data_IF_483089585791
#
_entry.id   IF_483089585791
#
_cell.length_a   1.000
_cell.length_b   1.000
_cell.length_c   1.000
_cell.angle_alpha   90.00
_cell.angle_beta   90.00
_cell.angle_gamma   90.00
#
_symmetry.space_group_name_H-M   'P 1'
#
loop_
_entity.id
_entity.type
_entity.pdbx_description
1 polymer ?
#
# COMPACT_ATOMS: atom_id res chain seq x y z
N UNK A 1 0.71 -10.45 -26.42
CA UNK A 1 -0.80 -9.96 -25.83
C UNK A 1 -1.14 -8.63 -25.94
N UNK A 2 -1.86 -8.07 -26.40
CA UNK A 2 -2.73 -6.98 -26.59
C UNK A 2 -2.89 -5.55 -25.42
N UNK A 3 -2.20 -4.83 -25.30
CA UNK A 3 -2.52 -4.03 -24.18
C UNK A 3 -2.79 -3.38 -24.92
N UNK A 4 -4.86 -3.72 -24.19
CA UNK A 4 -5.52 -2.56 -24.89
C UNK A 4 -5.45 -1.46 -24.07
N UNK A 5 -5.39 -0.48 -24.87
CA UNK A 5 -5.83 0.75 -23.40
C UNK A 5 -7.05 1.35 -23.07
N UNK A 6 -7.68 0.53 -22.41
CA UNK A 6 -9.28 0.36 -22.11
C UNK A 6 -9.22 1.53 -21.14
N UNK A 7 -10.68 1.51 -21.84
CA UNK A 7 -11.46 3.26 -20.97
C UNK A 7 -12.11 2.73 -19.64
N UNK A 8 -12.24 3.50 -18.92
CA UNK A 8 -13.37 3.24 -17.35
C UNK A 8 -14.40 2.67 -17.88
N UNK A 9 -15.22 3.47 -18.82
CA UNK A 9 -16.78 3.12 -19.11
C UNK A 9 -16.55 1.65 -19.81
N UNK A 10 -15.52 1.09 -20.89
CA UNK A 10 -15.23 0.07 -21.34
C UNK A 10 -14.81 -1.22 -20.49
N UNK A 11 -14.29 -0.92 -18.79
CA UNK A 11 -14.00 -1.65 -18.14
C UNK A 11 -15.42 -1.92 -17.78
N UNK A 12 -15.93 -1.13 -17.07
CA UNK A 12 -17.62 -1.02 -16.75
C UNK A 12 -18.29 -2.14 -17.46
N UNK A 13 -18.47 -1.65 -18.65
CA UNK A 13 -19.68 -2.41 -19.68
C UNK A 13 -18.85 -3.96 -19.85
N UNK A 14 -18.00 -4.37 -20.12
CA UNK A 14 -16.91 -5.87 -20.03
C UNK A 14 -17.53 -6.56 -18.30
N UNK A 15 -17.46 -5.68 -17.12
CA UNK A 15 -17.75 -6.12 -15.83
C UNK A 15 -19.76 -6.83 -16.19
N UNK A 16 -20.28 -5.70 -16.70
CA UNK A 16 -21.47 -6.81 -16.96
C UNK A 16 -21.75 -8.32 -17.30
N UNK A 17 -20.92 -8.02 -18.53
CA UNK A 17 -20.76 -9.63 -18.93
C UNK A 17 -19.73 -10.75 -18.52
N UNK A 18 -18.67 -10.26 -17.79
CA UNK A 18 -17.25 -10.84 -17.31
C UNK A 18 -17.38 -10.94 -15.97
N UNK A 19 -16.76 -12.18 -15.01
CA UNK A 19 -16.71 -11.39 -13.55
C UNK A 19 -15.48 -10.82 -13.56
N UNK A 20 -15.42 -9.87 -13.07
CA UNK A 20 -14.17 -8.55 -12.61
C UNK A 20 -12.74 -8.85 -12.12
N UNK A 21 -12.75 -10.12 -11.53
CA UNK A 21 -11.74 -10.84 -11.48
C UNK A 21 -10.85 -11.40 -13.32
N UNK A 22 -11.93 -11.84 -13.76
CA UNK A 22 -11.27 -12.87 -15.01
C UNK A 22 -11.36 -11.40 -15.82
N UNK A 23 -11.95 -10.00 -15.88
CA UNK A 23 -11.69 -8.86 -16.34
C UNK A 23 -10.34 -8.56 -16.21
N UNK A 24 -9.46 -8.71 -14.68
CA UNK A 24 -8.86 -7.88 -14.67
C UNK A 24 -7.60 -9.05 -14.96
N UNK A 25 -7.27 -10.24 -15.30
CA UNK A 25 -6.69 -10.85 -15.90
C UNK A 25 -6.34 -11.11 -17.07
N UNK A 26 -7.71 -10.74 -17.80
CA UNK A 26 -7.40 -11.18 -19.01
C UNK A 26 -6.98 -9.83 -20.20
N UNK A 27 -7.70 -8.75 -19.92
CA UNK A 27 -7.91 -7.09 -19.99
C UNK A 27 -6.94 -6.28 -19.52
N UNK A 28 -7.05 -6.42 -17.99
CA UNK A 28 -5.98 -4.93 -17.10
C UNK A 28 -4.82 -5.44 -17.46
N UNK A 29 -3.99 -4.32 -17.77
CA UNK A 29 -2.13 -4.29 -17.18
C UNK A 29 -2.17 -3.95 -16.03
N UNK A 30 -2.75 -3.56 -15.17
CA UNK A 30 -2.41 -3.09 -14.01
C UNK A 30 -2.58 -4.14 -12.86
N UNK A 31 -3.39 -4.96 -13.05
CA UNK A 31 -3.97 -6.12 -12.31
C UNK A 31 -5.08 -5.55 -11.32
N UNK A 32 -6.03 -6.50 -10.46
CA UNK A 32 -7.21 -7.06 -9.93
C UNK A 32 -7.33 -5.51 -9.12
N UNK A 33 -6.20 -5.21 -8.27
CA UNK A 33 -6.41 -4.25 -7.34
C UNK A 33 -5.94 -2.90 -7.74
N UNK A 34 -5.21 -2.97 -8.80
CA UNK A 34 -4.55 -1.08 -9.19
C UNK A 34 -6.56 -0.74 -10.43
N UNK A 35 -6.50 -1.80 -10.53
CA UNK A 35 -7.89 -1.85 -11.65
C UNK A 35 -9.05 -0.78 -10.37
N UNK A 36 -8.85 -1.47 -9.18
CA UNK A 36 -10.04 -1.22 -8.60
C UNK A 36 -10.08 0.55 -8.28
N UNK A 37 -8.68 0.50 -7.52
CA UNK A 37 -8.29 1.96 -6.98
C UNK A 37 -8.39 3.02 -8.03
N UNK A 38 -8.17 2.49 -9.80
CA UNK A 38 -8.77 3.58 -10.96
C UNK A 38 -9.98 3.55 -11.09
N UNK A 39 -10.86 2.60 -10.78
CA UNK A 39 -12.50 2.69 -10.78
C UNK A 39 -13.00 3.47 -9.44
N UNK A 40 -12.67 3.52 -8.33
CA UNK A 40 -12.82 4.44 -7.40
C UNK A 40 -12.40 5.64 -7.90
N UNK A 41 -11.08 5.95 -8.25
CA UNK A 41 -10.21 7.27 -8.34
C UNK A 41 -11.11 7.94 -9.74
N UNK A 42 -11.22 7.15 -10.80
CA UNK A 42 -12.54 7.53 -11.60
C UNK A 42 -14.15 7.75 -11.57
N UNK A 43 -14.12 8.23 -10.38
CA UNK A 43 -15.84 7.85 -9.83
C UNK A 43 -16.44 6.78 -10.01
N UNK A 44 -16.39 5.62 -10.46
CA UNK A 44 -17.31 4.73 -10.17
C UNK A 44 -17.73 3.81 -9.52
N UNK A 45 -18.86 3.79 -9.64
CA UNK A 45 -19.39 3.05 -8.02
C UNK A 45 -19.41 1.50 -8.03
N UNK A 46 -19.40 1.10 -6.93
CA UNK A 46 -19.40 -0.79 -6.76
C UNK A 46 -20.58 -0.82 -6.51
N UNK A 47 -21.70 -1.70 -7.11
CA UNK A 47 -23.00 -2.23 -6.48
C UNK A 47 -22.79 -3.52 -5.68
N UNK A 48 -22.66 -3.31 -4.67
CA UNK A 48 -22.92 -4.73 -3.58
C UNK A 48 -23.93 -6.15 -4.37
N UNK A 49 -25.00 -5.51 -4.70
CA UNK A 49 -25.80 -6.89 -4.98
C UNK A 49 -26.19 -7.16 -6.01
N UNK A 50 -25.23 -6.49 -7.38
CA UNK A 50 -24.74 -7.24 -8.63
C UNK A 50 -23.24 -7.51 -8.89
N UNK A 51 -22.28 -6.94 -7.61
CA UNK A 51 -21.36 -7.48 -7.63
C UNK A 51 -20.41 -6.71 -8.82
N UNK A 52 -21.38 -5.64 -9.36
CA UNK A 52 -20.69 -4.65 -10.66
C UNK A 52 -20.11 -3.61 -10.20
N UNK A 53 -19.47 -2.52 -11.27
CA UNK A 53 -18.75 -1.65 -11.50
C UNK A 53 -19.64 -0.63 -12.36
N UNK A 54 -20.02 0.14 -12.00
CA UNK A 54 -21.20 1.21 -12.88
C UNK A 54 -20.52 3.03 -13.07
N UNK A 55 -20.20 3.03 -14.00
CA UNK A 55 -20.16 4.85 -13.94
C UNK A 55 -21.19 5.05 -15.20
N UNK A 56 -21.39 6.31 -14.85
CA UNK A 56 -22.57 7.43 -15.62
C UNK A 56 -21.57 7.80 -17.02
N UNK A 57 -22.20 7.41 -18.14
CA UNK A 57 -21.35 7.90 -19.39
C UNK A 57 -21.48 9.24 -19.61
N UNK A 58 -22.23 10.07 -19.07
CA UNK A 58 -22.05 11.17 -18.87
C UNK A 58 -21.11 11.93 -17.87
N UNK A 59 -20.28 11.23 -17.40
CA UNK A 59 -19.07 11.30 -16.20
C UNK A 59 -17.91 11.95 -17.01
N UNK A 60 -17.01 12.74 -16.59
CA UNK A 60 -16.10 13.46 -17.46
C UNK A 60 -15.02 12.22 -17.10
N UNK A 61 -14.66 11.57 -16.64
CA UNK A 61 -13.87 10.50 -16.50
C UNK A 61 -14.08 8.84 -17.06
N UNK A 62 -15.58 8.74 -17.53
CA UNK A 62 -16.16 7.44 -18.44
C UNK A 62 -14.96 7.71 -19.43
N UNK A 63 -14.93 8.29 -20.49
CA UNK A 63 -13.58 8.01 -21.53
C UNK A 63 -12.10 7.97 -21.20
N UNK A 64 -12.00 8.47 -20.14
CA UNK A 64 -10.23 8.43 -19.47
C UNK A 64 -9.94 7.23 -19.59
N UNK A 65 -8.11 6.70 -20.04
CA UNK A 65 -7.86 5.62 -19.82
C UNK A 65 -7.72 5.06 -18.28
N UNK A 66 -8.39 4.14 -17.98
CA UNK A 66 -7.58 3.34 -16.76
C UNK A 66 -6.10 3.71 -16.37
N UNK A 67 -5.54 3.56 -17.03
CA UNK A 67 -3.79 4.13 -16.81
C UNK A 67 -3.39 5.60 -15.86
N UNK A 68 -4.61 6.20 -16.40
CA UNK A 68 -4.44 7.68 -15.80
C UNK A 68 -4.52 8.05 -14.34
N UNK A 69 -5.19 6.66 -14.16
CA UNK A 69 -5.81 6.48 -12.62
C UNK A 69 -5.02 5.95 -11.89
N UNK A 70 -4.68 4.80 -12.66
CA UNK A 70 -3.27 4.74 -11.86
C UNK A 70 -2.36 5.03 -11.05
N UNK A 71 -2.80 5.67 -9.73
CA UNK A 71 -1.37 6.08 -9.57
C UNK A 71 -0.29 4.84 -8.92
N UNK A 72 0.75 5.47 -10.27
CA UNK A 72 1.70 4.43 -9.86
C UNK A 72 2.39 5.03 -8.32
N UNK A 73 2.57 4.34 -7.00
CA UNK A 73 3.24 4.42 -6.39
C UNK A 73 4.72 5.18 -6.46
N UNK A 74 4.86 5.95 -7.01
CA UNK A 74 5.77 6.72 -7.19
C UNK A 74 5.97 8.14 -6.91
N UNK A 75 4.41 8.40 -6.04
CA UNK A 75 4.51 10.05 -5.41
C UNK A 75 5.26 10.37 -4.78
N UNK A 76 5.98 11.09 -5.12
CA UNK A 76 6.93 11.86 -4.56
C UNK A 76 5.81 13.02 -4.28
N UNK A 77 5.80 13.01 -2.92
CA UNK A 77 4.99 13.90 -1.97
C UNK A 77 5.89 14.88 -1.84
N UNK A 78 6.08 16.06 -2.65
CA UNK A 78 6.71 17.44 -1.88
C UNK A 78 5.99 17.69 -1.31
N UNK A 79 6.85 17.82 0.17
CA UNK A 79 6.40 17.99 1.20
C UNK A 79 6.36 20.17 1.07
N UNK A 80 4.86 20.02 0.88
CA UNK A 80 4.11 21.67 1.12
C UNK A 80 4.31 21.74 2.57
N UNK A 81 6.07 22.59 2.43
CA UNK A 81 6.18 23.78 3.65
C UNK A 81 4.71 24.20 4.25
N UNK A 82 4.14 23.39 4.99
CA UNK A 82 2.68 24.16 6.07
C UNK A 82 4.17 24.87 7.29
N UNK A 83 4.11 26.00 7.36
CA UNK A 83 4.58 26.98 8.16
C UNK A 83 3.39 26.29 9.42
N UNK A 84 3.40 25.84 10.36
CA UNK A 84 3.00 25.87 11.88
C UNK A 84 3.05 26.92 12.14
N UNK A 85 1.43 27.78 12.32
CA UNK A 85 1.29 28.53 12.97
C UNK A 85 -0.32 28.41 13.25
N UNK A 86 -1.13 27.57 14.40
CA UNK A 86 -2.35 27.54 14.77
C UNK A 86 -2.24 26.63 16.30
N UNK A 87 -3.10 27.02 17.26
CA UNK A 87 -3.21 25.79 18.63
C UNK A 87 -4.34 25.43 18.58
N UNK A 88 -4.75 24.13 18.79
CA UNK A 88 -5.65 23.70 19.21
C UNK A 88 -6.84 23.69 18.77
N UNK A 89 -7.39 23.35 17.63
CA UNK A 89 -8.70 22.92 17.39
C UNK A 89 -9.53 22.04 18.33
N UNK A 90 -10.20 22.44 19.29
CA UNK A 90 -11.12 21.45 19.76
C UNK A 90 -12.56 21.37 19.17
N UNK A 91 -13.32 20.33 18.70
CA UNK A 91 -14.17 20.06 18.00
C UNK A 91 -15.27 20.81 19.27
N UNK A 92 -16.36 21.39 18.56
CA UNK A 92 -17.09 22.17 19.94
C UNK A 92 -18.50 21.13 20.33
N UNK A 93 -18.46 20.02 19.69
CA UNK A 93 -20.12 19.31 19.45
C UNK A 93 -19.27 17.87 20.75
N UNK A 94 -18.00 17.58 19.99
CA UNK A 94 -17.69 15.97 21.36
C UNK A 94 -16.83 16.43 22.02
N UNK A 95 -16.08 17.65 22.20
CA UNK A 95 -14.67 18.16 23.26
C UNK A 95 -13.96 17.29 23.07
N UNK A 96 -13.48 16.73 21.91
CA UNK A 96 -12.39 15.69 21.85
C UNK A 96 -11.42 16.69 21.48
N UNK A 97 -10.10 17.00 22.34
CA UNK A 97 -8.83 16.96 21.43
C UNK A 97 -8.69 16.57 20.38
N UNK A 98 -8.85 16.38 19.17
CA UNK A 98 -7.62 15.87 18.05
C UNK A 98 -6.12 16.27 18.42
N UNK A 99 -5.40 15.42 18.85
CA UNK A 99 -3.73 15.05 19.10
C UNK A 99 -4.01 14.51 17.92
N UNK A 100 -2.87 15.24 17.04
CA UNK A 100 -2.49 14.82 16.06
C UNK A 100 -1.32 13.66 16.81
N UNK A 101 -1.37 12.20 16.53
CA UNK A 101 0.26 11.40 16.87
C UNK A 101 1.10 11.72 16.88
N UNK A 102 1.69 12.99 16.15
CA UNK A 102 2.76 14.07 16.28
C UNK A 102 3.44 14.07 16.81
N UNK A 103 2.48 14.57 18.19
CA UNK A 103 2.68 15.26 19.15
C UNK A 103 4.04 14.11 20.14
N UNK A 104 4.01 12.79 20.04
CA UNK A 104 5.12 11.84 20.32
C UNK A 104 5.72 11.75 19.77
N UNK A 105 6.26 12.21 18.71
CA UNK A 105 7.08 11.83 17.56
C UNK A 105 8.75 12.50 17.86
N UNK A 106 8.46 13.21 18.81
CA UNK A 106 10.02 14.26 18.89
C UNK A 106 11.03 13.32 19.95
N UNK A 107 10.69 12.20 19.96
CA UNK A 107 11.56 12.22 21.74
C UNK A 107 11.92 10.37 20.23
N UNK A 108 13.69 10.42 19.98
CA UNK A 108 14.48 9.21 19.66
C UNK A 108 14.04 9.06 18.09
N UNK A 109 14.66 10.13 16.94
CA UNK A 109 14.98 9.37 15.52
C UNK A 109 16.23 8.55 15.77
N UNK A 110 16.17 7.37 15.64
CA UNK A 110 17.42 6.40 15.73
C UNK A 110 18.07 6.62 14.32
N UNK A 111 19.06 6.91 14.12
CA UNK A 111 19.43 6.61 13.00
C UNK A 111 19.77 6.06 11.73
N UNK A 112 18.83 6.60 10.56
CA UNK A 112 18.49 5.94 9.87
C UNK A 112 19.36 5.01 9.00
N UNK A 113 19.20 3.46 9.47
CA UNK A 113 20.23 2.74 8.53
C UNK A 113 19.00 2.20 7.57
N UNK A 114 20.06 2.29 6.48
CA UNK A 114 20.06 1.93 5.33
C UNK A 114 19.65 0.33 5.11
N UNK A 115 18.48 -0.11 5.18
CA UNK A 115 18.23 -1.92 5.05
C UNK A 115 18.52 -2.32 3.07
N UNK A 116 19.23 -3.38 3.03
CA UNK A 116 18.58 -3.97 2.32
C UNK A 116 18.00 -5.50 2.09
N UNK A 117 16.98 -5.92 1.48
CA UNK A 117 16.17 -7.13 2.04
C UNK A 117 17.32 -8.44 0.83
N UNK A 118 17.34 -9.36 1.75
CA UNK A 118 17.97 -10.37 1.04
C UNK A 118 17.14 -11.60 1.25
N UNK A 119 17.19 -12.69 0.39
CA UNK A 119 16.42 -13.76 0.48
C UNK A 119 17.13 -15.08 0.02
N UNK A 120 17.22 -15.56 1.34
CA UNK A 120 18.25 -16.73 1.57
C UNK A 120 17.19 -18.21 1.78
N UNK A 121 17.80 -19.06 1.55
CA UNK A 121 17.79 -20.34 2.14
C UNK A 121 18.33 -20.79 3.57
N UNK A 122 17.66 -21.60 3.91
CA UNK A 122 17.97 -22.14 5.29
C UNK A 122 17.31 -23.04 5.71
N UNK A 123 17.89 -24.07 6.15
CA UNK A 123 17.47 -25.56 6.17
C UNK A 123 16.14 -25.07 7.72
N UNK A 124 15.31 -26.35 7.38
CA UNK A 124 13.96 -25.81 8.52
C UNK A 124 14.27 -26.33 9.15
N UNK A 125 15.04 -26.90 10.15
CA UNK A 125 15.12 -27.41 11.48
C UNK A 125 15.82 -25.80 12.27
N UNK A 126 16.36 -25.17 11.38
CA UNK A 126 17.27 -24.22 11.74
C UNK A 126 16.32 -23.27 11.98
N UNK A 127 15.98 -22.68 11.09
CA UNK A 127 15.04 -21.73 10.76
C UNK A 127 13.45 -21.94 12.12
N UNK A 128 13.21 -22.97 12.66
CA UNK A 128 12.69 -23.21 13.29
C UNK A 128 13.19 -23.06 14.58
N UNK A 129 13.85 -23.59 14.92
CA UNK A 129 15.17 -22.70 16.05
C UNK A 129 15.04 -21.70 15.96
N UNK A 130 15.47 -20.93 15.41
CA UNK A 130 15.69 -19.45 15.32
C UNK A 130 14.67 -18.41 15.74
N UNK A 131 13.27 -19.34 15.05
CA UNK A 131 11.82 -18.44 15.18
C UNK A 131 11.64 -18.89 16.99
N UNK A 132 11.68 -20.24 17.69
CA UNK A 132 11.51 -20.27 19.14
C UNK A 132 12.35 -19.56 19.71
N UNK A 133 13.51 -19.05 19.43
CA UNK A 133 14.50 -17.95 20.36
C UNK A 133 14.08 -17.03 20.03
N UNK A 134 13.83 -16.16 18.93
CA UNK A 134 13.46 -15.27 18.75
C UNK A 134 11.93 -14.79 19.48
N UNK A 135 11.31 -15.94 19.84
CA UNK A 135 9.98 -15.45 20.63
C UNK A 135 10.64 -15.54 21.75
N UNK A 136 10.85 -16.23 22.11
CA UNK A 136 11.93 -16.55 23.82
C UNK A 136 12.25 -15.08 24.44
N UNK A 137 12.94 -14.34 23.31
CA UNK A 137 13.82 -13.10 23.75
C UNK A 137 12.73 -12.08 23.33
N UNK A 138 11.67 -11.91 22.61
CA UNK A 138 10.50 -10.67 22.16
C UNK A 138 11.24 -9.83 21.27
N UNK A 139 11.96 -10.66 19.76
CA UNK A 139 12.69 -9.96 18.62
C UNK A 139 12.33 -10.48 17.74
N UNK A 140 12.45 -9.32 16.23
CA UNK A 140 11.97 -10.32 15.41
C UNK A 140 12.69 -11.08 14.86
N UNK A 141 12.70 -12.25 14.03
CA UNK A 141 13.89 -12.94 13.45
C UNK A 141 14.29 -12.01 12.65
N UNK A 142 14.45 -11.27 11.73
CA UNK A 142 15.67 -10.28 11.09
C UNK A 142 16.43 -10.17 12.19
N UNK A 143 16.20 -9.50 12.87
CA UNK A 143 16.57 -8.82 14.14
C UNK A 143 17.64 -9.47 14.62
N UNK A 144 17.22 -10.96 15.66
CA UNK A 144 18.02 -11.95 15.65
C UNK A 144 19.22 -12.51 15.06
N UNK A 145 19.07 -12.66 13.50
CA UNK A 145 20.31 -12.89 12.54
C UNK A 145 20.94 -11.65 11.99
N UNK A 146 20.57 -10.70 12.16
CA UNK A 146 21.57 -9.66 12.18
C UNK A 146 22.30 -9.56 13.22
N UNK A 147 21.78 -9.82 14.14
CA UNK A 147 23.01 -9.70 15.64
C UNK A 147 23.58 -11.15 15.01
N UNK A 148 23.93 -11.97 14.96
CA UNK A 148 24.28 -13.55 14.69
C UNK A 148 25.08 -12.72 13.51
N UNK A 149 24.97 -12.09 12.46
CA UNK A 149 25.89 -12.10 11.51
C UNK A 149 27.08 -11.04 12.03
N UNK A 150 26.26 -9.62 13.26
CA UNK A 150 27.16 -8.99 13.31
C UNK A 150 27.99 -9.47 14.52
N UNK A 151 28.08 -10.23 14.80
CA UNK A 151 29.21 -11.05 15.86
C UNK A 151 29.79 -11.40 14.98
N UNK A 152 29.70 -12.59 13.82
CA UNK A 152 30.66 -13.18 13.02
C UNK A 152 31.14 -12.37 12.58
N UNK A 153 30.92 -11.03 12.00
CA UNK A 153 31.64 -10.06 11.48
C UNK A 153 32.80 -9.51 12.46
N UNK A 154 31.96 -9.10 13.21
CA UNK A 154 32.93 -8.35 14.77
C UNK A 154 34.32 -9.38 14.82
N UNK A 155 33.71 -11.02 15.21
CA UNK A 155 34.73 -11.76 15.42
C UNK A 155 36.30 -12.00 14.26
N UNK A 156 35.52 -11.76 12.73
CA UNK A 156 36.40 -11.66 11.93
C UNK A 156 37.63 -10.34 12.17
N UNK A 157 37.36 -9.31 12.62
CA UNK A 157 38.49 -8.43 12.71
C UNK A 157 39.07 -8.57 13.70
#
# INVERSE_FOLDING_TARGET
MKNMDLTIYEVTELNERMKFLDLAKQHAPVGKEKLREALKSAGATFDQRTKRWHIDRSHPNADKKVLDFVQTSRSSVAKANRVATDPLKIDPVTGQSRLDDDYFAIETKPERIIRKKVSLDMDVALHKQLKQIALENDVKLYELVEGVLRNYVEKKK
#
